data_IF_171776697476
#
_entry.id   IF_171776697476
#
_cell.length_a   1.000
_cell.length_b   1.000
_cell.length_c   1.000
_cell.angle_alpha   90.00
_cell.angle_beta   90.00
_cell.angle_gamma   90.00
#
_symmetry.space_group_name_H-M   'P 1'
#
loop_
_entity.id
_entity.type
_entity.pdbx_description
1 polymer ?
#
# COMPACT_ATOMS: atom_id res chain seq x y z
N UNK A 1 7.21 0.08 -37.69
CA UNK A 1 7.14 1.61 -36.59
C UNK A 1 5.98 1.84 -35.93
N UNK A 2 4.99 1.59 -36.80
CA UNK A 2 3.68 2.07 -36.30
C UNK A 2 3.07 1.57 -35.29
N UNK A 3 3.41 0.07 -34.73
CA UNK A 3 2.46 -0.94 -33.99
C UNK A 3 2.68 -1.03 -32.26
N UNK A 4 4.03 -0.28 -32.06
CA UNK A 4 4.10 0.51 -30.57
C UNK A 4 3.36 1.28 -30.25
N UNK A 5 3.50 2.51 -31.05
CA UNK A 5 2.90 3.94 -31.07
C UNK A 5 1.15 3.27 -30.97
N UNK A 6 0.58 2.54 -31.42
CA UNK A 6 -0.62 2.02 -31.66
C UNK A 6 -1.08 1.75 -30.31
N UNK A 7 -0.42 0.62 -29.60
CA UNK A 7 -0.84 -0.10 -28.23
C UNK A 7 -0.21 0.57 -27.70
N UNK A 8 0.41 1.96 -27.33
CA UNK A 8 0.64 2.54 -26.31
C UNK A 8 -0.43 3.40 -25.95
N UNK A 9 -0.73 4.25 -27.22
CA UNK A 9 -1.97 5.00 -26.94
C UNK A 9 -3.65 4.11 -26.80
N UNK A 10 -3.16 3.13 -27.12
CA UNK A 10 -4.46 2.30 -26.56
C UNK A 10 -4.25 1.75 -25.02
N UNK A 11 -3.43 1.69 -24.53
CA UNK A 11 -3.07 1.67 -23.32
C UNK A 11 -3.48 3.11 -22.60
N UNK A 12 -3.07 3.98 -22.87
CA UNK A 12 -3.18 5.43 -22.26
C UNK A 12 -4.95 5.74 -22.57
N UNK A 13 -5.37 5.39 -23.28
CA UNK A 13 -6.85 5.69 -24.12
C UNK A 13 -7.76 4.58 -23.15
N UNK A 14 -7.43 3.38 -22.71
CA UNK A 14 -8.17 2.41 -21.52
C UNK A 14 -7.87 2.99 -20.12
N UNK A 15 -6.71 3.78 -19.84
CA UNK A 15 -6.12 4.11 -18.72
C UNK A 15 -7.25 5.17 -18.09
N UNK A 16 -7.46 5.84 -19.29
CA UNK A 16 -8.50 7.38 -19.29
C UNK A 16 -9.91 7.26 -18.75
N UNK A 17 -10.48 6.02 -19.65
CA UNK A 17 -11.42 5.46 -19.50
C UNK A 17 -11.59 4.64 -17.66
N UNK A 18 -11.06 4.24 -17.78
CA UNK A 18 -11.14 3.47 -15.92
C UNK A 18 -10.58 4.40 -14.63
N UNK A 19 -10.29 5.59 -15.45
CA UNK A 19 -9.99 6.72 -14.36
C UNK A 19 -11.33 7.58 -13.86
N UNK A 20 -12.25 7.65 -15.31
CA UNK A 20 -13.64 7.99 -15.14
C UNK A 20 -14.63 7.28 -13.99
N UNK A 21 -14.38 6.13 -13.88
CA UNK A 21 -14.91 5.23 -13.04
C UNK A 21 -14.21 4.85 -11.68
N UNK A 22 -14.63 5.38 -10.21
CA UNK A 22 -14.45 4.85 -8.81
C UNK A 22 -13.88 3.60 -9.05
N UNK A 23 -12.39 3.51 -8.67
CA UNK A 23 -11.55 2.08 -9.23
C UNK A 23 -12.28 0.68 -7.88
N UNK A 24 -12.64 -0.30 -8.17
CA UNK A 24 -12.86 -1.23 -7.05
C UNK A 24 -11.55 -1.18 -6.16
N UNK A 25 -12.46 -1.59 -4.69
CA UNK A 25 -11.23 -1.71 -3.42
C UNK A 25 -10.09 -2.23 -3.67
N UNK A 26 -10.49 -3.76 -4.62
CA UNK A 26 -8.96 -4.68 -4.64
C UNK A 26 -8.09 -3.85 -5.92
N UNK A 27 -8.50 -3.21 -6.50
CA UNK A 27 -7.70 -2.11 -6.96
C UNK A 27 -6.83 -1.02 -6.82
N UNK A 28 -7.46 -0.80 -6.00
CA UNK A 28 -6.82 0.40 -4.88
C UNK A 28 -5.97 -0.15 -4.44
N UNK A 29 -6.11 -1.31 -3.35
CA UNK A 29 -5.32 -1.83 -2.24
C UNK A 29 -4.43 -2.82 -2.92
N UNK A 30 -4.11 -2.86 -4.46
CA UNK A 30 -3.29 -3.67 -5.44
C UNK A 30 -2.25 -2.80 -5.66
N UNK A 31 -3.19 -1.00 -6.07
CA UNK A 31 -2.26 0.06 -6.01
C UNK A 31 -1.17 0.35 -5.08
N UNK A 32 -1.59 0.30 -3.95
CA UNK A 32 -1.15 0.56 -3.00
C UNK A 32 0.00 -0.04 -2.42
N UNK A 33 -0.07 -1.95 -2.37
CA UNK A 33 0.57 -2.69 -1.88
C UNK A 33 2.01 -3.48 -3.06
N UNK A 34 0.86 -3.74 -3.92
CA UNK A 34 1.75 -4.38 -5.07
C UNK A 34 2.62 -4.33 -6.17
N UNK A 35 1.55 -2.66 -6.63
CA UNK A 35 2.25 -2.61 -7.72
C UNK A 35 3.26 -1.51 -7.64
N UNK A 36 3.29 -0.85 -6.86
CA UNK A 36 4.35 0.37 -6.48
C UNK A 36 5.51 0.19 -7.36
N UNK A 37 6.45 -0.99 -7.46
CA UNK A 37 7.36 -0.72 -8.14
C UNK A 37 7.61 -0.77 -9.82
N UNK A 38 6.29 -0.85 -10.49
CA UNK A 38 5.68 -1.09 -11.77
C UNK A 38 4.44 -0.32 -11.69
N UNK A 39 4.45 1.10 -11.34
CA UNK A 39 3.54 1.84 -11.97
C UNK A 39 3.60 2.68 -13.04
N UNK A 40 2.24 2.36 -13.93
CA UNK A 40 2.34 3.32 -15.12
C UNK A 40 2.02 4.84 -14.95
N UNK A 41 2.02 5.90 -15.29
CA UNK A 41 2.57 7.00 -14.95
C UNK A 41 0.67 7.47 -14.52
N UNK A 42 -0.36 7.05 -15.10
CA UNK A 42 -1.52 7.20 -14.47
C UNK A 42 -2.09 6.39 -12.89
N UNK A 43 -1.24 5.04 -12.91
CA UNK A 43 -1.69 4.64 -11.78
C UNK A 43 -0.81 5.31 -10.64
N UNK A 44 0.06 6.17 -10.52
CA UNK A 44 1.07 6.37 -10.06
C UNK A 44 0.34 7.95 -9.69
N UNK A 45 -0.02 8.97 -10.11
CA UNK A 45 -1.08 9.77 -10.27
C UNK A 45 -2.25 9.24 -9.29
N UNK A 46 -3.47 8.50 -9.56
CA UNK A 46 -4.32 7.87 -8.62
C UNK A 46 -4.07 7.54 -7.66
N UNK A 47 -2.74 6.93 -7.35
CA UNK A 47 -2.10 6.70 -5.96
C UNK A 47 -1.71 7.74 -5.18
N UNK A 48 -1.19 8.55 -5.82
CA UNK A 48 -1.10 10.19 -5.26
C UNK A 48 -2.58 10.94 -4.60
N UNK A 49 -3.51 10.53 -5.82
CA UNK A 49 -4.62 11.24 -5.41
C UNK A 49 -5.61 10.74 -4.63
N UNK A 50 -5.37 9.52 -4.19
CA UNK A 50 -5.98 8.57 -3.16
C UNK A 50 -5.12 9.21 -1.68
N UNK A 51 -3.60 9.04 -1.44
CA UNK A 51 -2.98 8.96 -0.61
C UNK A 51 -3.64 10.83 -0.02
N UNK A 52 -3.44 11.55 -1.00
CA UNK A 52 -3.85 13.01 -0.31
C UNK A 52 -5.06 13.09 0.05
N UNK A 53 -6.48 12.58 -0.35
CA UNK A 53 -7.61 12.60 0.00
C UNK A 53 -7.55 11.89 1.25
N UNK A 54 -6.94 10.65 1.21
CA UNK A 54 -7.55 10.09 2.57
C UNK A 54 -5.85 9.48 3.57
N UNK A 55 -5.24 10.83 4.52
CA UNK A 55 -3.73 10.76 4.97
C UNK A 55 -3.89 9.38 5.98
N UNK A 56 -5.14 8.89 6.35
CA UNK A 56 -4.98 7.84 7.48
C UNK A 56 -4.73 6.64 6.88
N UNK A 57 -4.71 6.22 5.59
CA UNK A 57 -4.52 5.35 4.42
C UNK A 57 -3.49 5.26 3.97
N UNK A 58 -2.65 6.55 3.76
CA UNK A 58 -0.95 6.91 3.44
C UNK A 58 -0.30 6.19 4.86
N UNK A 59 -0.61 6.58 5.74
CA UNK A 59 -0.19 6.22 7.02
C UNK A 59 -0.48 5.03 7.37
N UNK A 60 -1.07 4.20 7.37
CA UNK A 60 -2.01 3.04 7.65
C UNK A 60 -0.74 2.17 6.31
N UNK A 61 -0.54 2.26 5.44
CA UNK A 61 0.60 2.09 4.37
C UNK A 61 2.12 2.13 4.73
N UNK A 62 2.48 3.01 5.51
CA UNK A 62 3.67 3.27 5.38
C UNK A 62 3.94 2.63 6.78
N UNK A 63 3.02 2.64 7.52
CA UNK A 63 2.85 1.09 8.98
C UNK A 63 3.51 0.00 8.53
N UNK A 64 2.07 -0.51 7.67
CA UNK A 64 2.92 -1.73 7.12
C UNK A 64 4.24 -2.31 6.31
N UNK A 65 4.89 -1.15 5.20
CA UNK A 65 6.54 -0.90 4.60
C UNK A 65 7.17 -1.25 6.06
N UNK A 66 6.88 0.18 6.88
CA UNK A 66 7.92 -0.23 7.92
C UNK A 66 8.14 -1.66 8.67
N UNK A 67 7.02 -2.25 8.95
CA UNK A 67 6.84 -3.48 9.61
C UNK A 67 7.76 -4.75 8.55
N UNK A 68 7.33 -4.44 7.32
CA UNK A 68 7.95 -5.45 6.34
C UNK A 68 9.57 -5.34 6.42
N UNK A 69 9.84 -4.52 6.35
CA UNK A 69 11.43 -3.85 6.46
C UNK A 69 12.40 -4.33 7.77
N UNK A 70 11.37 -4.03 8.88
CA UNK A 70 11.56 -4.54 10.16
C UNK A 70 11.59 -5.84 10.36
N UNK A 71 10.81 -6.85 9.65
CA UNK A 71 11.22 -8.16 9.46
C UNK A 71 12.48 -8.36 8.59
N UNK A 72 12.39 -8.17 7.68
CA UNK A 72 13.56 -8.26 6.87
C UNK A 72 15.25 -7.75 7.36
N UNK A 73 15.18 -7.07 8.27
CA UNK A 73 16.32 -6.59 8.90
C UNK A 73 16.49 -7.07 10.45
N UNK A 74 15.76 -8.17 10.81
CA UNK A 74 15.58 -8.53 12.46
C UNK A 74 15.74 -7.03 13.14
N UNK A 75 14.73 -6.21 12.80
CA UNK A 75 14.53 -4.72 13.84
C UNK A 75 14.22 -5.09 14.72
N UNK A 76 14.55 -6.11 15.84
CA UNK A 76 13.89 -6.13 16.92
C UNK A 76 13.35 -4.88 17.82
N UNK A 77 14.82 -3.43 18.11
CA UNK A 77 14.54 -2.66 18.73
C UNK A 77 13.28 -1.79 18.38
N UNK A 78 12.90 -1.69 17.15
CA UNK A 78 11.75 -0.90 16.14
C UNK A 78 10.40 -1.25 16.74
N UNK A 79 10.63 -3.01 16.86
CA UNK A 79 9.35 -3.65 16.88
C UNK A 79 7.95 -2.81 18.00
N UNK A 80 8.41 -2.85 19.50
CA UNK A 80 7.64 -1.91 20.16
C UNK A 80 6.79 -0.71 20.07
N UNK A 81 8.27 -0.12 19.77
CA UNK A 81 7.16 1.28 18.99
C UNK A 81 6.51 1.25 17.83
N UNK A 82 6.67 0.05 17.00
CA UNK A 82 5.97 -0.10 15.65
C UNK A 82 4.55 -0.61 16.44
N UNK A 83 4.19 -1.49 17.44
CA UNK A 83 2.98 -2.27 18.03
C UNK A 83 2.05 -0.90 18.13
N UNK A 84 2.59 -0.06 19.21
CA UNK A 84 1.98 0.87 19.78
C UNK A 84 1.75 2.25 18.96
N UNK A 85 2.40 2.08 17.97
CA UNK A 85 2.17 3.42 16.75
C UNK A 85 0.57 2.75 16.09
N UNK A 86 1.15 1.51 15.58
CA UNK A 86 0.26 0.94 14.73
C UNK A 86 -1.42 0.28 15.34
N UNK A 87 -1.33 -0.16 16.87
CA UNK A 87 -2.71 0.24 17.39
C UNK A 87 -3.71 1.06 17.56
N UNK A 88 -2.76 2.28 16.95
CA UNK A 88 -3.95 3.36 17.16
C UNK A 88 -3.80 3.77 15.73
N UNK A 89 -3.66 3.27 14.82
CA UNK A 89 -4.54 3.37 12.96
C UNK A 89 -5.16 2.51 12.34
N UNK A 90 -5.25 2.37 11.38
CA UNK A 90 -6.41 1.86 10.23
C UNK A 90 -5.92 0.24 10.76
N UNK A 91 -4.58 -0.39 10.34
CA UNK A 91 -4.40 -1.48 10.94
C UNK A 91 -4.07 -1.96 12.75
N UNK A 92 -4.86 -0.94 13.16
CA UNK A 92 -5.10 -1.28 14.95
C UNK A 92 -5.38 -2.99 15.43
N UNK A 93 -6.24 -3.66 14.54
CA UNK A 93 -6.75 -4.88 15.00
C UNK A 93 -5.42 -6.14 14.18
N UNK A 94 -4.56 -6.05 13.34
CA UNK A 94 -3.46 -6.34 13.25
C UNK A 94 -2.58 -5.91 13.88
N UNK A 95 -2.04 -5.13 13.99
CA UNK A 95 -1.35 -4.83 15.42
C UNK A 95 -1.57 -5.83 16.80
N UNK A 96 -2.95 -5.34 17.53
CA UNK A 96 -3.13 -6.32 18.21
C UNK A 96 -2.79 -7.87 17.80
N UNK A 97 -2.94 -8.04 17.08
CA UNK A 97 -2.72 -9.85 16.61
C UNK A 97 -1.08 -10.30 16.68
N UNK A 98 -0.37 -9.26 16.36
CA UNK A 98 0.91 -9.39 16.75
C UNK A 98 1.34 -9.38 17.74
N UNK A 99 0.96 -8.59 19.05
CA UNK A 99 1.17 -8.44 20.29
C UNK A 99 0.69 -9.50 20.98
N UNK A 100 0.07 -9.71 20.48
CA UNK A 100 -0.91 -11.60 21.41
C UNK A 100 0.06 -12.78 20.89
N UNK A 101 0.97 -12.87 19.61
CA UNK A 101 1.58 -13.87 19.31
C UNK A 101 2.59 -13.95 19.62
N UNK A 102 3.36 -12.37 20.09
CA UNK A 102 4.69 -11.73 20.71
C UNK A 102 4.46 -12.68 22.27
N UNK A 103 3.63 -12.39 22.86
CA UNK A 103 3.19 -12.87 24.07
C UNK A 103 3.40 -14.11 24.13
N UNK A 104 2.49 -15.26 22.81
CA UNK A 104 2.58 -16.49 22.90
C UNK A 104 3.97 -17.43 22.97
N UNK A 105 5.07 -15.94 22.00
CA UNK A 105 6.09 -17.30 21.98
C UNK A 105 6.49 -16.96 23.10
N UNK A 106 6.84 -16.47 24.25
CA UNK A 106 7.74 -16.07 25.37
C UNK A 106 6.83 -16.83 26.56
N UNK A 107 5.87 -17.64 26.34
CA UNK A 107 4.89 -18.15 27.43
C UNK A 107 5.27 -19.57 27.84
#
# INVERSE_FOLDING_TARGET
>A
MAEWATRRRRAETISRQQLQKVPAARTIAQLLTTKRDHLSKAETVTDAGIEQSVPMLADAHALVGRFHAMIRKRGEIEFEPWIDESKRSLIGSFANGIAKDKGAVHG
#
